data_IF_669796383277
#
_entry.id   IF_669796383277
#
_cell.length_a   1.000
_cell.length_b   1.000
_cell.length_c   1.000
_cell.angle_alpha   90.00
_cell.angle_beta   90.00
_cell.angle_gamma   90.00
#
_symmetry.space_group_name_H-M   'P 1'
#
loop_
_entity.id
_entity.type
_entity.pdbx_description
1 polymer ?
#
# COMPACT_ATOMS: atom_id res chain seq x y z
N UNK A 1 21.41 -2.28 -35.35
CA UNK A 1 21.28 -4.16 -35.21
C UNK A 1 20.09 -4.66 -34.85
N UNK A 2 20.10 -5.45 -35.98
CA UNK A 2 18.94 -6.61 -36.18
C UNK A 2 18.71 -7.30 -35.03
N UNK A 3 17.10 -7.52 -34.24
CA UNK A 3 16.72 -8.26 -33.13
C UNK A 3 17.36 -10.03 -33.44
N UNK A 4 18.04 -10.54 -34.31
CA UNK A 4 18.31 -11.49 -34.16
C UNK A 4 20.28 -11.59 -33.60
N UNK A 5 20.77 -10.48 -33.79
CA UNK A 5 22.36 -10.33 -33.31
C UNK A 5 22.20 -9.57 -31.62
N UNK A 6 20.82 -9.50 -31.06
CA UNK A 6 20.85 -8.96 -30.42
C UNK A 6 20.49 -10.57 -28.79
N UNK A 7 19.65 -11.53 -29.10
CA UNK A 7 19.28 -12.47 -28.73
C UNK A 7 20.78 -13.20 -28.35
N UNK A 8 21.57 -13.38 -29.82
CA UNK A 8 22.65 -14.46 -29.54
C UNK A 8 24.03 -13.90 -28.54
N UNK A 9 23.90 -12.38 -28.51
CA UNK A 9 24.64 -11.43 -27.49
C UNK A 9 24.13 -11.93 -25.98
N UNK A 10 22.97 -11.91 -25.68
CA UNK A 10 22.65 -12.33 -24.12
C UNK A 10 22.89 -14.33 -23.93
N UNK A 11 23.21 -14.80 -24.91
CA UNK A 11 23.00 -16.03 -24.61
C UNK A 11 24.83 -16.59 -25.02
N UNK A 12 25.63 -16.08 -25.42
CA UNK A 12 26.84 -15.86 -25.81
C UNK A 12 27.52 -15.68 -24.56
N UNK A 13 27.43 -15.30 -23.72
CA UNK A 13 28.02 -14.54 -21.92
C UNK A 13 28.20 -13.09 -21.81
N UNK A 14 28.09 -12.06 -22.93
CA UNK A 14 28.02 -10.49 -23.06
C UNK A 14 27.14 -10.42 -22.84
N UNK A 15 25.96 -10.63 -21.65
CA UNK A 15 25.03 -10.38 -21.04
C UNK A 15 25.49 -9.26 -20.16
N UNK A 16 26.43 -8.66 -19.85
CA UNK A 16 27.12 -7.69 -19.03
C UNK A 16 26.99 -6.66 -19.68
N UNK A 17 27.98 -6.89 -21.17
CA UNK A 17 27.70 -5.49 -21.96
C UNK A 17 25.96 -4.60 -22.72
N UNK A 18 25.38 -5.62 -22.78
CA UNK A 18 24.15 -5.42 -23.05
C UNK A 18 23.42 -4.61 -21.59
N UNK A 19 23.38 -5.35 -20.61
CA UNK A 19 23.09 -4.38 -19.67
C UNK A 19 23.59 -3.05 -19.17
N UNK A 20 24.80 -2.59 -19.67
CA UNK A 20 25.78 -1.30 -19.78
C UNK A 20 25.06 -0.58 -20.53
N UNK A 21 25.02 -1.28 -22.26
CA UNK A 21 24.63 -0.26 -22.96
C UNK A 21 23.30 -0.27 -23.13
N UNK A 22 22.15 -0.84 -22.49
CA UNK A 22 20.66 -0.64 -22.81
C UNK A 22 19.86 -0.67 -21.93
N UNK A 23 20.12 -1.57 -20.18
CA UNK A 23 19.30 -1.32 -19.28
C UNK A 23 20.36 -0.09 -18.67
N UNK A 24 21.32 -0.13 -18.15
CA UNK A 24 21.76 1.14 -17.12
C UNK A 24 22.08 2.19 -17.58
N UNK A 25 21.35 3.24 -18.70
CA UNK A 25 21.29 4.18 -18.99
C UNK A 25 19.92 4.68 -18.61
N UNK A 26 19.05 3.86 -18.70
CA UNK A 26 17.52 4.37 -17.71
C UNK A 26 17.45 4.01 -16.81
N UNK A 27 17.81 2.43 -15.91
CA UNK A 27 17.65 2.07 -14.90
C UNK A 27 18.70 3.07 -13.72
N UNK A 28 20.18 3.21 -13.93
CA UNK A 28 20.31 4.10 -13.11
C UNK A 28 20.13 5.32 -12.10
N UNK A 29 19.64 6.08 -13.27
CA UNK A 29 19.21 7.66 -12.92
C UNK A 29 17.62 7.21 -11.62
N UNK A 30 17.13 6.20 -12.62
CA UNK A 30 15.76 6.29 -11.73
C UNK A 30 15.60 5.35 -10.46
N UNK A 31 16.87 4.34 -10.40
CA UNK A 31 17.69 3.71 -8.78
C UNK A 31 17.94 5.28 -8.36
N UNK A 32 18.76 6.10 -8.79
CA UNK A 32 19.40 6.91 -7.86
C UNK A 32 18.37 7.95 -7.50
N UNK A 33 17.13 8.50 -8.22
CA UNK A 33 15.97 9.41 -7.55
C UNK A 33 15.24 8.61 -7.07
N UNK A 34 15.05 7.00 -7.41
CA UNK A 34 14.42 6.18 -5.96
C UNK A 34 14.79 6.32 -4.48
N UNK A 35 16.20 6.26 -4.60
CA UNK A 35 17.31 6.21 -3.65
C UNK A 35 16.86 7.48 -2.24
N UNK A 36 16.55 8.91 -3.65
CA UNK A 36 16.84 10.07 -3.28
C UNK A 36 14.92 10.29 -2.63
N UNK A 37 14.36 9.79 -3.09
CA UNK A 37 12.68 9.93 -2.64
C UNK A 37 12.51 8.77 -1.30
N UNK A 38 12.96 7.70 -1.34
CA UNK A 38 13.22 6.63 -0.48
C UNK A 38 13.77 7.73 0.93
N UNK A 39 14.96 8.21 1.15
CA UNK A 39 15.31 9.29 1.80
C UNK A 39 14.49 10.45 2.54
N UNK A 40 14.19 11.41 1.21
CA UNK A 40 12.68 12.18 1.72
C UNK A 40 11.75 11.30 2.65
N UNK A 41 11.56 10.02 2.60
CA UNK A 41 10.40 9.40 3.09
C UNK A 41 11.01 8.87 4.46
N UNK A 42 12.22 9.05 4.58
CA UNK A 42 12.78 8.53 5.90
C UNK A 42 13.04 6.97 5.96
N UNK A 43 12.63 6.28 4.84
CA UNK A 43 12.44 4.93 4.94
C UNK A 43 13.80 4.24 5.47
N UNK A 44 14.99 5.02 5.13
CA UNK A 44 16.48 4.68 5.93
C UNK A 44 16.51 4.58 7.71
N UNK A 45 15.33 5.76 7.74
CA UNK A 45 15.25 5.76 9.36
C UNK A 45 14.33 4.52 10.43
N UNK A 46 13.47 4.59 9.48
CA UNK A 46 12.17 3.82 9.96
C UNK A 46 12.28 2.43 9.86
N UNK A 47 12.28 1.16 10.76
CA UNK A 47 12.24 0.06 10.39
C UNK A 47 11.05 -0.78 8.89
N UNK A 48 9.85 -0.26 9.52
CA UNK A 48 8.61 -0.21 8.20
C UNK A 48 8.51 1.54 7.86
N UNK A 49 7.97 1.05 6.82
CA UNK A 49 8.09 2.01 5.80
C UNK A 49 6.87 2.05 4.27
N UNK A 50 5.57 2.71 4.00
CA UNK A 50 4.80 2.32 3.10
C UNK A 50 5.62 2.49 1.98
N UNK A 51 6.78 3.24 1.49
CA UNK A 51 7.55 3.65 0.32
C UNK A 51 7.47 2.05 -0.51
N UNK A 52 7.02 1.83 -1.54
CA UNK A 52 6.98 1.05 -2.47
C UNK A 52 8.30 1.26 -3.28
N UNK A 53 9.40 0.69 -3.47
CA UNK A 53 10.23 1.35 -4.48
C UNK A 53 10.38 0.35 -6.43
N UNK A 54 9.73 -0.44 -6.03
CA UNK A 54 9.03 -1.04 -7.48
C UNK A 54 8.07 0.01 -8.17
N UNK A 55 7.10 0.60 -7.41
CA UNK A 55 5.82 0.95 -7.75
C UNK A 55 6.40 2.21 -8.44
N UNK A 56 7.69 3.32 -7.23
CA UNK A 56 8.08 3.90 -8.28
C UNK A 56 8.91 4.16 -9.48
N UNK A 57 9.94 2.93 -9.43
CA UNK A 57 10.67 2.76 -10.84
C UNK A 57 9.86 2.14 -11.99
N UNK A 58 8.63 1.69 -11.80
CA UNK A 58 7.80 1.28 -13.09
C UNK A 58 6.96 3.00 -13.33
N UNK A 59 6.69 3.83 -12.56
CA UNK A 59 6.34 5.00 -12.81
C UNK A 59 7.02 6.12 -13.25
N UNK A 60 8.65 5.74 -12.84
CA UNK A 60 9.40 7.22 -13.05
C UNK A 60 9.95 6.61 -14.61
N UNK A 61 10.48 5.48 -15.18
CA UNK A 61 10.68 4.27 -16.37
C UNK A 61 9.33 4.50 -17.50
N UNK A 62 8.07 4.28 -17.03
CA UNK A 62 6.70 4.87 -18.09
C UNK A 62 7.21 6.18 -18.38
N UNK A 63 6.91 6.88 -17.62
CA UNK A 63 7.10 9.07 -17.39
C UNK A 63 8.34 9.04 -18.12
N UNK A 64 9.33 8.92 -18.25
CA UNK A 64 10.53 9.03 -18.51
C UNK A 64 11.30 8.36 -20.29
N UNK A 65 10.34 7.15 -20.12
CA UNK A 65 10.33 6.84 -21.99
C UNK A 65 10.54 7.28 -22.93
N UNK A 66 11.90 7.40 -23.71
CA UNK A 66 12.17 7.74 -24.70
C UNK A 66 11.45 7.84 -25.80
N UNK A 67 10.99 6.27 -26.04
CA UNK A 67 10.64 5.94 -27.48
C UNK A 67 9.46 6.07 -27.18
N UNK A 68 8.49 6.71 -26.97
CA UNK A 68 7.03 7.15 -26.43
C UNK A 68 7.33 8.41 -26.65
N UNK A 69 6.08 9.42 -28.11
CA UNK A 69 5.86 10.45 -27.90
C UNK A 69 4.79 11.14 -27.41
N UNK A 70 4.03 10.73 -26.28
CA UNK A 70 3.25 11.07 -25.41
C UNK A 70 3.85 11.90 -24.28
N UNK A 71 3.36 13.15 -24.07
CA UNK A 71 3.34 13.57 -23.04
C UNK A 71 2.64 12.88 -21.87
N UNK A 72 4.03 12.44 -21.47
CA UNK A 72 3.49 11.59 -19.77
C UNK A 72 3.25 12.03 -18.27
N UNK A 73 3.81 13.79 -18.75
CA UNK A 73 3.79 14.57 -17.41
C UNK A 73 3.21 14.65 -16.49
N UNK A 74 2.27 14.66 -16.83
CA UNK A 74 0.92 14.55 -15.86
C UNK A 74 0.36 13.36 -14.87
N UNK A 75 1.14 12.21 -15.34
CA UNK A 75 1.12 10.70 -14.37
C UNK A 75 1.88 11.31 -12.99
N UNK A 76 0.83 11.21 -12.28
CA UNK A 76 1.20 11.23 -10.70
C UNK A 76 1.31 9.75 -9.81
N UNK A 77 0.42 8.95 -9.82
CA UNK A 77 0.22 7.91 -9.39
C UNK A 77 0.13 6.62 -10.15
N UNK A 78 0.68 5.30 -10.22
CA UNK A 78 0.43 3.95 -10.71
C UNK A 78 -1.02 3.94 -11.22
N UNK A 79 -1.78 3.92 -10.69
CA UNK A 79 -3.19 3.95 -11.61
C UNK A 79 -3.52 5.02 -12.64
N UNK A 80 -2.59 5.62 -12.74
CA UNK A 80 -3.09 6.69 -14.00
C UNK A 80 -2.59 5.72 -15.13
N UNK A 81 -1.89 4.57 -14.68
CA UNK A 81 -0.91 4.25 -16.13
C UNK A 81 -1.96 2.91 -16.76
N UNK A 82 -2.47 3.56 -18.05
CA UNK A 82 -3.47 2.54 -18.54
C UNK A 82 -3.82 1.06 -18.39
N UNK A 83 -2.69 0.65 -18.57
CA UNK A 83 -2.52 -1.00 -18.48
C UNK A 83 -2.62 -1.65 -16.99
N UNK A 84 -2.22 -0.42 -15.76
CA UNK A 84 -2.35 -0.84 -14.40
C UNK A 84 -3.65 -0.57 -14.11
N UNK A 85 -4.43 0.54 -14.33
CA UNK A 85 -5.76 0.71 -13.94
C UNK A 85 -6.51 -0.39 -14.75
N UNK A 86 -6.79 -0.79 -15.44
CA UNK A 86 -7.09 -2.08 -16.09
C UNK A 86 -6.93 -3.30 -15.41
N UNK A 87 -5.66 -3.58 -14.92
CA UNK A 87 -5.29 -4.89 -14.13
C UNK A 87 -6.22 -4.80 -12.62
N UNK A 88 -6.08 -3.16 -12.39
CA UNK A 88 -6.75 -3.16 -10.82
C UNK A 88 -7.76 -3.42 -10.84
N UNK A 89 -8.82 -3.19 -11.98
CA UNK A 89 -10.25 -3.25 -12.18
C UNK A 89 -10.49 -4.65 -12.03
N UNK A 90 -9.84 -5.99 -12.25
CA UNK A 90 -9.39 -7.31 -12.04
C UNK A 90 -9.22 -7.92 -10.80
N UNK A 91 -7.87 -7.24 -10.23
CA UNK A 91 -7.39 -7.50 -9.34
C UNK A 91 -6.72 -6.53 -8.47
N UNK A 92 -7.83 -6.14 -7.82
CA UNK A 92 -7.59 -4.82 -6.90
C UNK A 92 -6.40 -5.45 -6.17
N UNK A 93 -5.56 -4.38 -5.90
CA UNK A 93 -4.22 -4.01 -4.56
C UNK A 93 -5.27 -3.81 -3.14
N UNK A 94 -4.26 -4.87 -2.93
CA UNK A 94 -4.77 -5.20 -0.81
C UNK A 94 -4.12 -3.50 -0.52
N UNK A 95 -5.31 -2.79 0.41
CA UNK A 95 -4.65 -1.80 1.01
C UNK A 95 -3.33 -1.68 2.08
N UNK A 96 -2.97 -1.12 1.87
CA UNK A 96 -1.51 -1.43 3.30
C UNK A 96 -1.63 -1.24 4.50
N UNK A 97 -1.20 -1.58 5.13
CA UNK A 97 -2.24 -2.26 6.78
C UNK A 97 -1.67 -0.25 7.46
N UNK A 98 -3.34 -0.14 7.99
CA UNK A 98 -3.39 1.95 8.79
C UNK A 98 -1.82 1.79 9.28
N UNK A 99 -1.05 0.99 10.12
CA UNK A 99 0.12 1.63 10.49
C UNK A 99 1.39 2.34 9.95
N UNK A 100 1.01 1.91 8.38
CA UNK A 100 1.86 2.82 7.33
C UNK A 100 1.27 3.61 6.34
N UNK A 101 -0.07 3.86 6.50
CA UNK A 101 -0.80 5.04 5.96
C UNK A 101 -1.10 6.06 6.55
N UNK A 102 -1.03 5.88 7.78
CA UNK A 102 -1.63 7.41 8.79
C UNK A 102 -0.26 8.15 9.20
N UNK A 103 -0.40 9.34 9.32
CA UNK A 103 0.64 10.26 9.72
C UNK A 103 1.30 9.84 11.12
N UNK A 104 2.17 10.36 11.44
CA UNK A 104 2.45 10.57 12.92
C UNK A 104 1.45 11.47 13.76
N UNK A 105 1.04 12.66 13.15
CA UNK A 105 -0.15 13.08 13.70
C UNK A 105 -1.74 12.27 14.07
N UNK A 106 -2.22 11.60 12.71
CA UNK A 106 -3.46 10.92 12.62
C UNK A 106 -3.01 9.67 13.16
N UNK A 107 -1.87 9.44 13.46
CA UNK A 107 -1.35 8.10 14.59
C UNK A 107 -1.74 8.47 16.11
N UNK A 108 -1.14 9.60 16.47
CA UNK A 108 -1.31 10.04 18.07
C UNK A 108 -2.21 10.37 17.89
N UNK A 109 -3.25 11.10 17.59
CA UNK A 109 -5.05 11.63 17.78
C UNK A 109 -5.98 9.98 17.60
N UNK A 110 -5.96 8.92 16.26
CA UNK A 110 -5.90 7.88 16.81
C UNK A 110 -5.85 7.24 18.34
N UNK A 111 -4.32 7.06 18.79
CA UNK A 111 -3.78 6.45 20.42
C UNK A 111 -4.46 7.27 21.46
N UNK A 112 -4.33 8.54 20.92
CA UNK A 112 -4.79 9.04 22.19
C UNK A 112 -6.67 9.11 22.10
N UNK A 113 -7.25 8.87 21.26
CA UNK A 113 -8.93 8.65 21.47
C UNK A 113 -9.15 7.24 22.13
N UNK A 114 -8.26 6.57 21.95
CA UNK A 114 -8.70 5.25 22.16
C UNK A 114 -8.01 5.03 23.55
N UNK A 115 -6.94 5.68 23.59
CA UNK A 115 -6.34 5.74 25.20
C UNK A 115 -7.60 6.47 26.18
N UNK A 116 -8.20 7.08 26.31
CA UNK A 116 -9.37 8.07 26.52
C UNK A 116 -10.48 7.13 26.83
N UNK A 117 -10.99 6.63 25.71
CA UNK A 117 -11.99 5.77 25.95
C UNK A 117 -11.60 5.00 26.87
N UNK A 118 -10.77 3.91 26.69
CA UNK A 118 -9.68 3.03 27.52
C UNK A 118 -9.95 3.18 28.94
N UNK A 119 -9.84 4.77 29.33
CA UNK A 119 -9.53 5.18 30.60
C UNK A 119 -10.99 4.77 31.39
N UNK A 120 -12.01 5.95 30.18
CA UNK A 120 -13.61 5.62 30.88
C UNK A 120 -13.94 3.95 31.30
N UNK A 121 -13.67 3.74 30.06
CA UNK A 121 -13.82 1.79 29.98
C UNK A 121 -13.27 1.48 31.51
N UNK A 122 -12.57 1.99 32.39
CA UNK A 122 -12.04 1.29 33.71
C UNK A 122 -12.69 1.70 34.52
N UNK A 123 -13.10 3.11 34.62
CA UNK A 123 -14.26 3.55 35.84
C UNK A 123 -15.39 2.38 36.21
N UNK A 124 -15.05 1.73 37.58
CA UNK A 124 -16.23 0.87 37.87
C UNK A 124 -17.44 1.30 37.93
N UNK A 125 -18.25 2.48 37.87
CA UNK A 125 -19.59 2.80 37.52
C UNK A 125 -19.48 2.05 36.39
N UNK A 126 -18.89 2.66 35.16
CA UNK A 126 -18.77 2.91 33.70
C UNK A 126 -18.83 0.99 33.23
N UNK A 127 -17.80 0.03 33.94
CA UNK A 127 -17.43 -0.69 33.89
C UNK A 127 -19.35 -1.95 33.87
N UNK A 128 -19.77 -1.22 35.10
CA UNK A 128 -20.76 -2.35 35.86
C UNK A 128 -21.90 -1.79 34.52
N UNK A 129 -22.23 -0.83 34.48
CA UNK A 129 -22.84 0.06 33.32
C UNK A 129 -23.14 -0.86 31.82
N UNK A 130 -21.94 -1.19 31.20
CA UNK A 130 -21.59 -1.66 29.80
C UNK A 130 -21.62 -3.45 30.25
N UNK A 131 -21.38 -3.95 31.60
CA UNK A 131 -22.15 -5.44 31.68
C UNK A 131 -23.54 -5.67 31.84
N UNK A 132 -24.10 -4.65 32.48
CA UNK A 132 -25.69 -5.00 32.82
C UNK A 132 -26.21 -4.72 30.82
N UNK A 133 -25.93 -3.49 30.34
CA UNK A 133 -26.17 -3.37 29.11
C UNK A 133 -26.06 -4.93 28.40
N UNK A 134 -24.57 -5.62 28.48
CA UNK A 134 -24.79 -6.32 27.77
C UNK A 134 -25.48 -7.66 27.98
N UNK A 135 -25.46 -7.85 29.30
CA UNK A 135 -26.45 -9.27 29.70
C UNK A 135 -27.95 -8.67 29.74
N UNK A 136 -28.30 -7.69 29.51
CA UNK A 136 -30.26 -6.65 29.04
C UNK A 136 -30.30 -7.07 27.75
N UNK A 137 -29.12 -7.09 26.36
CA UNK A 137 -29.04 -7.43 25.02
C UNK A 137 -29.44 -8.89 25.01
N UNK A 138 -28.41 -9.89 26.02
CA UNK A 138 -28.37 -11.31 25.61
C UNK A 138 -30.00 -11.65 26.42
N UNK A 139 -30.11 -11.36 27.41
CA UNK A 139 -31.79 -11.53 27.48
C UNK A 139 -32.97 -11.47 26.71
N UNK A 140 -32.81 -10.08 26.47
CA UNK A 140 -33.44 -9.62 25.01
C UNK A 140 -33.70 -10.62 24.02
N UNK A 141 -32.34 -11.14 23.55
CA UNK A 141 -32.18 -11.97 21.88
C UNK A 141 -33.12 -13.36 22.61
N UNK A 142 -32.80 -14.10 23.79
CA UNK A 142 -33.18 -14.79 24.10
C UNK A 142 -34.39 -15.15 24.18
N UNK A 143 -35.11 -13.76 24.73
CA UNK A 143 -36.61 -13.86 24.30
C UNK A 143 -37.65 -13.85 23.63
N UNK A 144 -36.94 -12.92 22.66
CA UNK A 144 -37.24 -13.03 21.09
C UNK A 144 -36.91 -14.40 20.02
N UNK A 145 -35.95 -15.43 20.50
CA UNK A 145 -35.79 -16.59 20.44
C UNK A 145 -36.69 -17.79 20.81
N UNK A 146 -37.16 -17.10 21.77
CA UNK A 146 -38.05 -18.13 22.76
C UNK A 146 -39.65 -18.06 22.39
N UNK A 147 -39.53 -16.79 22.08
CA UNK A 147 -41.01 -16.01 21.47
C UNK A 147 -41.06 -17.00 19.78
N UNK A 148 -40.57 -17.23 18.85
CA UNK A 148 -40.23 -17.62 17.65
C UNK A 148 -40.42 -18.87 17.41
N UNK A 149 -39.57 -19.52 18.92
CA UNK A 149 -40.04 -21.57 18.88
C UNK A 149 -41.34 -21.48 19.83
N UNK A 150 -42.06 -20.33 19.96
CA UNK A 150 -43.20 -21.13 20.82
C UNK A 150 -44.70 -20.69 19.71
N UNK A 151 -44.02 -20.05 18.42
CA UNK A 151 -44.72 -20.07 16.87
C UNK A 151 -44.49 -20.76 16.22
N UNK A 152 -44.12 -21.52 16.45
CA UNK A 152 -43.79 -22.67 15.39
C UNK A 152 -43.79 -23.98 15.95
#
# INVERSE_FOLDING_TARGET
>A
MSKATLWDSIVSGRASEYLTHFIFPCLLPAMEEMLKKAQESRCFEKKRFGFNGLDFLTLYLYKNNTYTKDNRTALQTLSDIPWISKEWETNPRKPLPLSLQWSDEEAAIKLQSYWRGYLVRRIPEVCELRQWQSEWRRYNRMKEEQSEKTIT
#
